data_IF_436727095681
#
_entry.id   IF_436727095681
#
_cell.length_a   1.000
_cell.length_b   1.000
_cell.length_c   1.000
_cell.angle_alpha   90.00
_cell.angle_beta   90.00
_cell.angle_gamma   90.00
#
_symmetry.space_group_name_H-M   'P 1'
#
loop_
_entity.id
_entity.type
_entity.pdbx_description
1 polymer ?
#
# COMPACT_ATOMS: atom_id res chain seq x y z
N UNK A 1 -9.71 -2.19 -34.32
CA UNK A 1 -8.68 -2.97 -33.78
C UNK A 1 -7.49 -2.14 -33.12
N UNK A 2 -7.13 -2.22 -31.81
CA UNK A 2 -6.52 -1.23 -30.91
C UNK A 2 -4.65 -1.63 -31.38
N UNK A 3 -4.17 -0.90 -32.30
CA UNK A 3 -2.49 -0.83 -32.66
C UNK A 3 -1.84 -1.63 -31.06
N UNK A 4 -1.88 -2.85 -31.26
CA UNK A 4 -0.84 -2.83 -29.80
C UNK A 4 0.78 -1.99 -30.24
N UNK A 5 0.97 -0.83 -29.56
CA UNK A 5 2.27 -0.60 -29.83
C UNK A 5 3.45 -1.32 -28.87
N UNK A 6 4.26 -1.75 -29.28
CA UNK A 6 5.85 -2.07 -28.28
C UNK A 6 6.35 -0.26 -27.62
N UNK A 7 6.59 -1.35 -26.66
CA UNK A 7 7.50 -0.17 -25.69
C UNK A 7 8.86 0.64 -26.94
N UNK A 8 9.37 -0.11 -27.76
CA UNK A 8 10.64 0.17 -28.34
C UNK A 8 10.08 1.32 -29.59
N UNK A 9 9.00 0.82 -29.85
CA UNK A 9 8.08 1.85 -31.17
C UNK A 9 7.97 2.81 -30.31
N UNK A 10 7.25 3.45 -29.43
CA UNK A 10 7.17 3.94 -28.50
C UNK A 10 8.63 5.28 -28.33
N UNK A 11 9.61 4.10 -27.62
CA UNK A 11 10.78 5.00 -27.67
C UNK A 11 11.12 5.45 -28.89
N UNK A 12 11.38 4.98 -29.93
CA UNK A 12 11.94 5.34 -31.24
C UNK A 12 11.35 6.34 -31.96
N UNK A 13 9.61 6.36 -31.88
CA UNK A 13 9.22 7.77 -32.36
C UNK A 13 9.02 9.02 -31.37
N UNK A 14 9.28 8.50 -30.07
CA UNK A 14 10.11 10.08 -29.17
C UNK A 14 11.34 10.16 -29.84
N UNK A 15 12.46 9.23 -29.92
CA UNK A 15 13.81 9.69 -30.10
C UNK A 15 13.49 10.10 -31.94
N UNK A 16 12.79 10.10 -32.62
CA UNK A 16 12.59 10.50 -34.05
C UNK A 16 12.43 11.76 -33.90
N UNK A 17 11.07 12.52 -33.24
CA UNK A 17 10.39 13.54 -32.94
C UNK A 17 11.56 14.72 -32.47
N UNK A 18 12.22 14.11 -31.29
CA UNK A 18 13.54 14.59 -30.51
C UNK A 18 14.72 13.86 -30.47
N UNK A 19 15.28 14.11 -31.48
CA UNK A 19 16.62 13.32 -31.62
C UNK A 19 17.94 13.91 -30.62
N UNK A 20 17.95 14.93 -30.37
CA UNK A 20 18.73 15.47 -29.47
C UNK A 20 18.42 15.44 -27.91
N UNK A 21 17.29 15.01 -27.57
CA UNK A 21 17.03 14.72 -26.22
C UNK A 21 17.24 13.20 -26.17
N UNK A 22 16.73 12.87 -24.75
CA UNK A 22 17.38 11.87 -23.64
C UNK A 22 15.87 11.44 -23.04
N UNK A 23 15.51 10.14 -23.33
CA UNK A 23 14.52 9.50 -22.88
C UNK A 23 14.41 8.98 -21.58
N UNK A 24 13.74 9.91 -20.04
CA UNK A 24 14.09 9.21 -18.84
C UNK A 24 12.69 8.38 -18.67
N UNK A 25 12.83 6.99 -18.43
CA UNK A 25 11.82 6.13 -17.63
C UNK A 25 11.69 6.17 -16.09
N UNK A 26 11.15 6.72 -15.37
CA UNK A 26 11.08 6.26 -14.09
C UNK A 26 9.79 4.76 -13.90
N UNK A 27 10.71 3.91 -13.21
CA UNK A 27 9.73 3.03 -12.78
C UNK A 27 10.07 2.95 -11.21
N UNK A 28 8.99 3.71 -10.29
CA UNK A 28 8.86 3.80 -8.90
C UNK A 28 7.73 2.58 -8.35
N UNK A 29 8.38 2.12 -7.27
CA UNK A 29 8.03 0.69 -6.60
C UNK A 29 7.65 -0.48 -7.70
N UNK A 30 9.30 -0.54 -8.09
CA UNK A 30 9.40 -1.47 -9.12
C UNK A 30 9.23 -3.25 -8.64
N UNK A 31 9.02 -3.06 -6.98
CA UNK A 31 8.75 -4.77 -6.63
C UNK A 31 7.19 -4.76 -6.93
N UNK A 32 6.40 -4.55 -7.18
CA UNK A 32 5.35 -4.56 -7.56
C UNK A 32 4.82 -5.50 -9.12
N UNK A 33 5.59 -5.37 -9.60
CA UNK A 33 6.06 -6.59 -10.57
C UNK A 33 6.50 -7.98 -10.20
N UNK A 34 6.95 -8.15 -9.05
CA UNK A 34 6.71 -9.38 -7.80
C UNK A 34 6.19 -9.48 -7.00
N UNK A 35 4.85 -8.69 -6.57
CA UNK A 35 3.79 -8.88 -6.00
C UNK A 35 2.06 -8.80 -6.66
N UNK A 36 2.05 -8.05 -7.44
CA UNK A 36 0.75 -8.05 -8.36
C UNK A 36 0.66 -9.05 -9.53
N UNK A 37 1.69 -9.32 -9.67
CA UNK A 37 1.95 -10.65 -10.60
C UNK A 37 2.20 -11.59 -10.55
N UNK A 38 1.26 -12.56 -10.85
CA UNK A 38 1.21 -14.35 -10.15
C UNK A 38 1.86 -15.27 -11.09
N UNK A 39 2.11 -14.67 -12.30
CA UNK A 39 2.63 -15.58 -13.51
C UNK A 39 3.95 -15.25 -13.32
N UNK A 40 5.38 -15.84 -13.30
CA UNK A 40 6.74 -15.59 -13.18
C UNK A 40 6.86 -15.10 -14.45
N UNK A 41 6.34 -16.11 -15.94
CA UNK A 41 6.78 -16.12 -17.17
C UNK A 41 6.27 -14.74 -17.48
N UNK A 42 4.84 -14.07 -17.25
CA UNK A 42 4.53 -12.98 -17.71
C UNK A 42 5.53 -11.41 -17.20
N UNK A 43 6.26 -11.66 -15.84
CA UNK A 43 7.07 -10.86 -15.34
C UNK A 43 8.28 -11.05 -15.69
N UNK A 44 9.10 -12.38 -16.71
CA UNK A 44 9.88 -12.54 -17.37
C UNK A 44 10.21 -11.80 -18.71
N UNK A 45 8.72 -11.81 -19.04
CA UNK A 45 8.62 -11.57 -20.47
C UNK A 45 8.73 -9.90 -20.75
N UNK A 46 8.32 -9.08 -19.78
CA UNK A 46 7.96 -7.79 -19.49
C UNK A 46 9.70 -7.05 -19.15
N UNK A 47 10.35 -8.03 -18.26
CA UNK A 47 11.47 -7.72 -18.00
C UNK A 47 12.27 -7.95 -19.80
N UNK A 48 12.22 -8.57 -20.47
CA UNK A 48 12.77 -8.96 -21.68
C UNK A 48 12.32 -7.46 -22.18
N UNK A 49 11.41 -7.74 -22.62
CA UNK A 49 10.58 -6.02 -23.35
C UNK A 49 11.09 -4.77 -22.81
N UNK A 50 11.18 -4.65 -21.66
CA UNK A 50 12.01 -3.38 -20.69
C UNK A 50 13.43 -3.39 -21.06
N UNK A 51 14.14 -4.29 -20.59
CA UNK A 51 15.73 -4.25 -21.07
C UNK A 51 15.71 -4.32 -22.72
N UNK A 52 15.10 -4.86 -23.49
CA UNK A 52 16.00 -4.57 -24.90
C UNK A 52 15.62 -2.99 -25.35
N UNK A 53 14.87 -2.24 -24.53
CA UNK A 53 14.34 -0.45 -24.89
C UNK A 53 15.82 -0.13 -23.83
N UNK A 54 16.53 -0.65 -23.56
CA UNK A 54 17.82 0.31 -22.83
C UNK A 54 18.75 -0.74 -22.84
N UNK A 55 19.35 -1.02 -24.09
CA UNK A 55 20.97 -1.83 -24.20
C UNK A 55 22.01 -1.37 -23.62
N UNK A 56 23.04 -2.32 -23.44
CA UNK A 56 24.02 -1.67 -22.20
C UNK A 56 24.99 -1.34 -23.71
N UNK A 57 25.33 0.32 -23.07
CA UNK A 57 26.37 1.17 -23.76
C UNK A 57 27.61 0.50 -23.28
N UNK A 58 28.05 -0.55 -24.43
CA UNK A 58 29.59 -1.06 -24.32
C UNK A 58 30.53 -0.20 -25.97
N UNK A 59 29.68 0.81 -25.72
CA UNK A 59 30.10 1.48 -27.04
C UNK A 59 29.73 2.77 -26.89
N UNK A 60 30.73 4.26 -27.01
CA UNK A 60 30.57 5.85 -26.64
C UNK A 60 29.52 6.57 -27.35
N UNK A 61 28.50 5.40 -28.11
CA UNK A 61 27.17 6.51 -28.59
C UNK A 61 26.63 6.62 -26.93
N UNK A 62 26.18 7.78 -26.82
CA UNK A 62 25.18 8.17 -25.58
C UNK A 62 24.11 7.28 -25.55
N UNK A 63 23.44 5.96 -24.92
CA UNK A 63 22.56 5.53 -24.96
C UNK A 63 20.99 6.85 -24.26
N UNK A 64 20.03 7.17 -26.09
CA UNK A 64 19.80 7.89 -25.59
C UNK A 64 18.21 7.97 -24.29
N UNK A 65 18.76 6.36 -24.05
CA UNK A 65 17.38 6.15 -23.29
C UNK A 65 17.70 5.56 -21.83
N UNK A 66 17.40 6.06 -20.80
CA UNK A 66 17.55 5.59 -19.27
C UNK A 66 16.55 5.44 -18.78
N UNK A 67 16.24 4.23 -17.60
CA UNK A 67 15.77 3.60 -16.82
C UNK A 67 16.08 4.40 -15.70
N UNK A 68 15.08 4.51 -14.62
CA UNK A 68 14.98 4.39 -12.93
C UNK A 68 14.47 4.17 -12.61
N UNK A 69 14.52 2.94 -11.67
CA UNK A 69 14.45 2.07 -10.90
C UNK A 69 13.72 2.21 -9.35
N UNK A 70 12.84 2.06 -8.63
CA UNK A 70 12.95 2.38 -7.21
C UNK A 70 12.52 0.81 -6.54
N UNK A 71 13.61 0.49 -5.70
CA UNK A 71 12.59 -0.76 -5.43
C UNK A 71 13.52 -1.12 -3.99
N UNK A 72 12.05 -1.94 -2.50
CA UNK A 72 12.69 -2.09 -1.50
C UNK A 72 14.10 -3.02 -1.92
N UNK A 73 14.60 -2.69 -0.55
CA UNK A 73 15.71 -3.89 -0.41
C UNK A 73 15.34 -5.53 -0.08
N UNK A 74 13.70 -5.72 0.19
CA UNK A 74 13.65 -7.17 0.81
C UNK A 74 13.24 -7.61 -0.82
N UNK A 75 12.50 -7.07 -2.17
CA UNK A 75 12.51 -7.41 -2.97
C UNK A 75 13.86 -7.25 -3.69
N UNK A 76 14.99 -7.44 -3.50
CA UNK A 76 16.58 -7.33 -4.52
C UNK A 76 16.36 -8.84 -4.85
N UNK A 77 15.98 -9.96 -3.95
CA UNK A 77 16.49 -11.37 -4.08
C UNK A 77 15.33 -11.96 -5.06
N UNK A 78 14.49 -11.41 -5.16
CA UNK A 78 13.29 -11.74 -6.39
C UNK A 78 13.94 -10.86 -7.57
N UNK A 79 14.44 -9.59 -7.83
CA UNK A 79 15.16 -9.02 -8.80
C UNK A 79 16.15 -9.91 -9.28
N UNK A 80 17.13 -10.35 -8.72
CA UNK A 80 18.68 -11.08 -8.31
C UNK A 80 18.27 -12.43 -9.38
N UNK A 81 17.39 -13.01 -9.21
CA UNK A 81 17.00 -14.29 -9.67
C UNK A 81 16.91 -14.46 -10.90
N UNK A 82 16.79 -13.19 -11.82
CA UNK A 82 16.51 -13.07 -13.21
C UNK A 82 17.94 -12.88 -13.82
N UNK A 83 18.83 -13.00 -14.19
CA UNK A 83 20.05 -13.51 -14.76
C UNK A 83 20.44 -11.81 -15.84
N UNK A 84 19.51 -11.52 -16.37
CA UNK A 84 19.74 -10.31 -17.10
C UNK A 84 19.51 -8.99 -16.74
N UNK A 85 18.84 -9.17 -15.75
CA UNK A 85 17.90 -7.60 -15.14
C UNK A 85 19.05 -8.12 -13.72
N UNK A 86 19.56 -9.10 -13.27
CA UNK A 86 20.95 -8.97 -12.16
C UNK A 86 21.98 -8.36 -13.10
N UNK A 87 22.17 -8.68 -13.98
CA UNK A 87 23.57 -8.53 -14.79
C UNK A 87 23.60 -6.37 -15.07
N UNK A 88 22.70 -6.25 -15.30
CA UNK A 88 21.68 -4.87 -15.37
C UNK A 88 21.85 -3.77 -14.14
N UNK A 89 21.40 -4.32 -12.71
CA UNK A 89 22.03 -3.92 -11.42
C UNK A 89 23.19 -3.78 -11.21
N UNK A 90 24.02 -4.90 -11.42
CA UNK A 90 25.71 -4.90 -10.97
C UNK A 90 26.35 -3.36 -11.54
N UNK A 91 25.61 -2.73 -13.16
CA UNK A 91 26.54 -1.76 -13.29
C UNK A 91 25.87 -0.79 -12.64
N UNK A 92 24.82 -0.33 -11.96
CA UNK A 92 23.94 0.57 -11.03
C UNK A 92 23.22 0.67 -10.23
N UNK A 93 23.88 -0.26 -9.13
CA UNK A 93 22.63 0.36 -7.62
C UNK A 93 22.80 1.35 -7.20
N UNK A 94 22.00 1.80 -6.24
CA UNK A 94 22.41 2.75 -5.38
C UNK A 94 21.72 2.67 -4.40
N UNK A 95 22.37 2.61 -3.38
CA UNK A 95 21.29 2.18 -2.27
C UNK A 95 21.28 3.59 -1.43
N UNK A 96 19.73 3.72 -0.94
CA UNK A 96 19.78 4.61 0.28
C UNK A 96 19.49 4.14 1.32
N UNK A 97 20.47 4.25 2.31
CA UNK A 97 20.35 4.03 3.82
C UNK A 97 19.47 4.95 4.17
N UNK A 98 19.03 5.13 5.96
CA UNK A 98 18.90 5.41 6.72
C UNK A 98 19.34 6.88 6.76
N UNK A 99 18.46 8.06 6.20
CA UNK A 99 19.54 9.28 7.21
C UNK A 99 20.05 9.42 8.34
N UNK A 100 21.70 10.31 7.92
CA UNK A 100 22.26 10.53 9.26
C UNK A 100 21.24 11.19 9.91
N UNK A 101 22.16 11.61 11.19
CA UNK A 101 21.29 12.80 12.37
C UNK A 101 21.88 14.07 11.64
N UNK A 102 22.57 14.57 10.72
CA UNK A 102 23.09 15.44 10.35
C UNK A 102 22.21 16.04 9.27
N UNK A 103 22.12 14.79 8.19
CA UNK A 103 20.85 14.85 6.81
C UNK A 103 19.52 15.67 7.97
N UNK A 104 19.28 14.31 8.71
CA UNK A 104 17.58 15.01 9.55
C UNK A 104 17.65 16.58 10.31
N UNK A 105 19.02 16.56 10.84
CA UNK A 105 19.46 18.11 10.96
C UNK A 105 18.90 19.87 10.34
N UNK A 106 19.64 18.96 8.95
CA UNK A 106 19.59 19.99 7.72
C UNK A 106 17.81 19.77 7.24
N UNK A 107 17.47 18.66 7.15
CA UNK A 107 15.69 18.57 6.92
C UNK A 107 14.95 19.23 7.56
N UNK A 108 14.95 19.54 9.18
CA UNK A 108 14.44 19.83 9.96
C UNK A 108 14.72 21.34 9.98
N UNK A 109 15.64 21.62 9.90
CA UNK A 109 16.40 23.45 9.83
C UNK A 109 16.06 24.11 8.82
N UNK A 110 16.39 23.42 7.65
CA UNK A 110 16.78 24.30 6.51
C UNK A 110 15.59 25.15 6.12
N UNK A 111 14.25 23.89 5.87
CA UNK A 111 13.16 24.59 5.69
C UNK A 111 12.22 25.88 6.37
N UNK A 112 12.82 25.97 7.22
CA UNK A 112 12.63 26.62 8.54
C UNK A 112 13.10 28.00 8.70
N UNK A 113 14.67 27.87 8.09
CA UNK A 113 15.38 29.27 7.98
C UNK A 113 14.92 29.65 6.64
N UNK A 114 15.09 29.23 5.97
CA UNK A 114 14.51 29.61 4.42
C UNK A 114 13.16 30.48 4.47
N UNK A 115 12.06 30.09 5.16
CA UNK A 115 11.34 30.72 5.58
C UNK A 115 10.99 32.37 6.48
N UNK A 116 12.41 32.29 6.90
CA UNK A 116 12.94 33.33 7.85
C UNK A 116 12.23 33.00 9.09
N UNK A 117 11.43 31.72 9.60
CA UNK A 117 10.97 31.57 11.18
C UNK A 117 12.23 30.88 12.13
N UNK A 118 12.14 30.65 13.06
CA UNK A 118 13.62 29.90 14.33
C UNK A 118 12.82 28.80 14.84
N UNK A 119 13.16 27.80 15.39
CA UNK A 119 12.92 26.62 16.29
C UNK A 119 12.95 27.45 17.46
N UNK A 120 12.29 27.29 18.80
CA UNK A 120 12.75 27.61 20.00
C UNK A 120 13.97 26.62 20.72
N UNK A 121 14.62 27.38 21.22
CA UNK A 121 15.98 26.58 21.63
C UNK A 121 15.76 25.42 22.24
N UNK A 122 16.64 24.65 21.54
CA UNK A 122 16.65 22.97 21.46
C UNK A 122 15.74 22.49 21.23
N UNK A 123 14.50 22.89 20.00
CA UNK A 123 13.58 21.99 20.15
C UNK A 123 14.00 21.45 18.63
N UNK A 124 14.95 21.91 18.03
CA UNK A 124 15.08 20.61 16.83
C UNK A 124 16.09 19.49 17.14
N UNK A 125 16.84 20.01 18.52
CA UNK A 125 17.35 18.45 18.98
C UNK A 125 16.58 17.94 19.70
N UNK A 126 15.10 18.47 19.91
CA UNK A 126 14.09 17.29 21.19
C UNK A 126 13.28 16.66 19.80
N UNK A 127 13.45 17.50 18.79
CA UNK A 127 12.38 16.28 17.09
C UNK A 127 13.33 15.24 16.83
N UNK A 128 14.97 15.94 16.75
CA UNK A 128 16.38 14.65 16.11
C UNK A 128 16.16 13.52 17.04
N UNK A 129 16.04 13.59 18.35
CA UNK A 129 15.95 12.58 19.73
C UNK A 129 14.69 11.67 19.67
N UNK A 130 13.63 12.32 19.36
CA UNK A 130 12.32 11.90 18.89
C UNK A 130 12.38 10.43 17.69
N UNK A 131 13.11 10.68 16.77
CA UNK A 131 13.18 10.42 15.44
C UNK A 131 14.53 9.22 15.58
N UNK A 132 15.20 9.83 16.36
CA UNK A 132 16.03 8.44 16.37
C UNK A 132 15.91 7.15 17.22
N UNK A 133 15.25 7.52 18.16
CA UNK A 133 14.90 6.25 18.77
C UNK A 133 13.66 5.47 17.56
N UNK A 134 13.46 5.98 16.40
CA UNK A 134 12.33 5.28 15.57
C UNK A 134 13.00 5.08 14.16
N UNK A 135 14.27 4.21 14.04
CA UNK A 135 14.72 4.52 12.48
C UNK A 135 13.93 3.97 11.81
N UNK A 136 13.69 5.21 10.77
CA UNK A 136 12.67 4.54 9.07
C UNK A 136 11.74 5.61 9.22
N UNK A 137 10.94 6.36 10.51
CA UNK A 137 9.89 6.79 10.32
C UNK A 137 9.96 8.29 9.97
N UNK A 138 10.49 8.66 8.45
CA UNK A 138 10.41 10.04 7.89
C UNK A 138 9.07 10.41 7.78
N UNK A 139 7.92 9.51 7.81
CA UNK A 139 6.85 10.30 7.54
C UNK A 139 6.03 10.68 8.67
N UNK A 140 6.46 10.02 10.39
CA UNK A 140 6.22 10.65 11.13
C UNK A 140 6.60 12.49 11.47
N UNK A 141 7.64 12.30 11.06
CA UNK A 141 8.56 13.50 11.24
C UNK A 141 8.10 14.39 10.10
N UNK A 142 7.80 14.14 9.02
CA UNK A 142 7.28 14.95 8.16
C UNK A 142 5.45 15.71 8.90
N UNK A 143 4.68 14.71 9.41
CA UNK A 143 3.43 14.72 9.71
C UNK A 143 3.65 16.21 11.31
N UNK A 144 4.58 15.57 12.34
CA UNK A 144 4.78 16.35 13.03
C UNK A 144 5.02 17.41 12.89
N UNK A 145 6.09 17.72 11.75
CA UNK A 145 6.86 19.26 11.65
C UNK A 145 5.30 19.92 10.73
N UNK A 146 4.42 19.26 9.99
CA UNK A 146 3.21 20.16 9.25
C UNK A 146 2.61 20.05 10.58
N UNK A 147 2.04 19.64 11.34
CA UNK A 147 1.56 20.13 12.56
C UNK A 147 2.10 21.13 13.07
N UNK A 148 3.35 20.91 13.86
CA UNK A 148 3.69 22.13 14.25
C UNK A 148 3.82 23.44 13.45
N UNK A 149 4.11 23.07 12.50
CA UNK A 149 4.12 24.40 11.37
C UNK A 149 2.61 24.92 11.51
N UNK A 150 0.87 24.12 11.26
CA UNK A 150 -0.06 24.52 11.67
C UNK A 150 -0.27 25.91 13.14
N UNK A 151 0.89 25.12 13.98
CA UNK A 151 0.49 25.69 15.05
C UNK A 151 1.48 27.15 15.70
N UNK A 152 2.06 27.45 14.50
CA UNK A 152 3.54 28.41 14.34
C UNK A 152 3.14 29.60 15.02
N UNK A 153 3.46 30.27 15.81
CA UNK A 153 3.34 31.87 16.98
C UNK A 153 4.55 32.70 16.74
N UNK A 154 4.49 33.50 15.92
CA UNK A 154 5.42 34.97 15.72
C UNK A 154 6.56 35.03 15.39
N UNK A 155 6.12 34.04 14.22
CA UNK A 155 7.65 33.27 13.38
C UNK A 155 8.22 32.60 14.12
N UNK A 156 7.83 31.98 15.06
CA UNK A 156 8.24 30.81 15.97
C UNK A 156 8.23 29.64 15.70
N UNK A 157 8.98 28.60 16.16
CA UNK A 157 7.77 26.96 16.33
C UNK A 157 8.20 26.67 17.52
N UNK A 158 7.17 26.31 18.58
CA UNK A 158 7.81 26.33 19.90
C UNK A 158 7.52 24.67 20.66
N UNK A 159 8.25 24.61 21.66
CA UNK A 159 7.62 23.57 22.69
C UNK A 159 6.39 23.04 22.89
N UNK A 160 6.14 24.02 23.46
CA UNK A 160 4.71 24.12 23.41
C UNK A 160 3.88 23.78 22.79
N UNK A 161 3.83 23.86 21.89
CA UNK A 161 3.25 23.85 19.97
C UNK A 161 3.47 22.35 20.31
N UNK A 162 4.84 21.94 20.11
CA UNK A 162 4.89 20.38 19.81
C UNK A 162 4.93 19.42 20.56
N UNK A 163 4.50 20.00 22.04
CA UNK A 163 3.69 18.87 23.59
C UNK A 163 2.39 19.25 22.96
N UNK A 164 1.91 19.86 22.61
CA UNK A 164 0.04 19.87 22.08
C UNK A 164 -0.42 18.85 21.14
N UNK A 165 0.64 18.82 19.47
CA UNK A 165 0.78 17.88 18.88
C UNK A 165 0.67 16.67 19.34
N UNK A 166 1.57 16.31 20.69
CA UNK A 166 1.68 15.24 21.19
C UNK A 166 3.43 14.36 20.22
N UNK A 167 4.00 15.34 19.98
CA UNK A 167 5.52 14.97 19.54
C UNK A 167 5.98 13.90 18.12
N UNK A 168 7.06 13.36 17.94
CA UNK A 168 6.97 13.00 16.77
C UNK A 168 6.35 11.39 16.79
N UNK A 169 6.05 10.96 17.91
CA UNK A 169 5.86 9.52 18.29
C UNK A 169 4.12 9.23 18.27
N UNK A 170 3.68 10.48 18.52
CA UNK A 170 2.01 10.70 19.05
C UNK A 170 1.30 11.43 18.20
N UNK A 171 1.92 12.15 17.71
CA UNK A 171 1.34 13.31 16.61
C UNK A 171 0.60 12.39 15.72
N UNK A 172 0.81 11.75 15.27
CA UNK A 172 -0.21 10.86 14.12
C UNK A 172 -1.12 9.85 14.86
N UNK A 173 -0.75 9.64 15.76
CA UNK A 173 -1.55 8.59 16.74
C UNK A 173 -2.54 9.63 17.40
N UNK A 174 -2.43 10.63 17.78
CA UNK A 174 -3.13 11.67 18.40
C UNK A 174 -4.14 12.46 17.46
N UNK A 175 -3.41 12.56 16.63
CA UNK A 175 -4.53 13.48 15.46
C UNK A 175 -5.63 12.52 14.56
N UNK A 176 -4.97 10.87 14.82
CA UNK A 176 -6.07 9.81 14.29
C UNK A 176 -7.04 9.95 15.56
N UNK A 177 -6.58 10.04 16.62
CA UNK A 177 -8.15 9.52 17.75
C UNK A 177 -8.30 10.51 17.60
N UNK A 178 -7.98 11.86 17.35
CA UNK A 178 -9.05 13.05 18.01
C UNK A 178 -9.84 13.41 16.83
N UNK A 179 -10.03 13.13 15.27
CA UNK A 179 -10.44 12.84 14.22
C UNK A 179 -11.42 11.74 14.23
N UNK A 180 -10.79 10.22 15.04
CA UNK A 180 -12.17 9.54 15.36
C UNK A 180 -12.74 9.66 16.06
N UNK A 181 -12.52 10.13 17.19
CA UNK A 181 -13.46 10.75 18.23
C UNK A 181 -14.45 11.74 18.14
N UNK A 182 -13.94 12.18 17.02
CA UNK A 182 -15.09 13.10 16.20
C UNK A 182 -16.15 12.41 15.87
N UNK A 183 -16.63 11.57 14.87
CA UNK A 183 -17.48 10.38 14.42
C UNK A 183 -18.35 10.14 15.37
N UNK A 184 -19.70 9.80 14.52
CA UNK A 184 -20.65 9.64 15.21
C UNK A 184 -20.36 8.08 15.42
N UNK A 185 -21.32 6.93 16.66
CA UNK A 185 -21.10 5.97 17.10
C UNK A 185 -21.10 4.84 15.95
N UNK A 186 -22.07 5.57 14.38
CA UNK A 186 -22.38 4.48 13.73
C UNK A 186 -21.16 4.35 12.43
N UNK A 187 -20.66 5.74 12.24
CA UNK A 187 -18.91 6.33 11.73
C UNK A 187 -17.86 5.61 12.67
N UNK A 188 -18.42 5.52 13.51
CA UNK A 188 -16.68 4.60 14.37
C UNK A 188 -16.45 3.04 14.28
N UNK A 189 -17.60 2.86 13.92
CA UNK A 189 -17.94 1.52 13.33
C UNK A 189 -17.78 1.07 12.29
N UNK A 190 -18.18 2.23 11.41
CA UNK A 190 -17.33 2.03 9.95
C UNK A 190 -15.72 1.93 10.25
N UNK A 191 -15.38 3.53 10.35
CA UNK A 191 -13.83 3.72 10.32
C UNK A 191 -12.71 2.62 11.16
N UNK A 192 -13.28 1.56 11.76
CA UNK A 192 -12.98 0.22 12.41
C UNK A 192 -12.67 -0.59 11.47
N UNK A 193 -13.76 -0.57 10.60
CA UNK A 193 -13.82 -2.00 9.78
C UNK A 193 -13.22 -1.55 8.58
N UNK A 194 -13.12 -0.37 8.14
CA UNK A 194 -11.70 0.48 7.35
C UNK A 194 -10.75 0.15 7.13
N UNK A 195 -10.27 0.76 8.53
CA UNK A 195 -8.72 0.46 8.69
C UNK A 195 -8.28 -0.92 8.60
N UNK A 196 -9.08 -1.83 9.56
CA UNK A 196 -8.90 -3.55 9.55
C UNK A 196 -8.76 -4.13 8.18
N UNK A 197 -9.56 -3.67 7.49
CA UNK A 197 -9.44 -3.98 5.83
C UNK A 197 -7.95 -3.34 5.22
N UNK A 198 -7.94 -1.89 5.43
CA UNK A 198 -6.23 -1.63 5.16
C UNK A 198 -5.20 -2.29 5.49
N UNK A 199 -5.13 -3.40 6.36
CA UNK A 199 -3.86 -3.72 6.84
C UNK A 199 -4.07 -5.38 6.66
N UNK A 200 -2.72 -5.92 6.56
CA UNK A 200 -2.23 -7.26 6.30
C UNK A 200 -1.83 -7.65 7.73
N UNK A 201 -2.13 -8.62 8.03
CA UNK A 201 -2.08 -8.66 9.67
C UNK A 201 -0.72 -9.72 9.58
N UNK A 202 0.12 -9.07 9.63
CA UNK A 202 1.76 -10.11 9.75
C UNK A 202 1.71 -11.05 11.22
N UNK A 203 2.81 -11.46 11.22
CA UNK A 203 3.40 -12.27 12.35
C UNK A 203 4.15 -11.55 13.62
N UNK A 204 3.37 -11.16 14.52
CA UNK A 204 3.73 -10.18 15.60
C UNK A 204 3.65 -9.24 15.28
N UNK A 205 4.33 -8.16 15.48
CA UNK A 205 3.76 -6.79 15.21
C UNK A 205 4.04 -6.25 13.80
N UNK A 206 4.62 -6.91 12.73
CA UNK A 206 4.73 -6.78 11.54
C UNK A 206 3.34 -6.69 10.72
N UNK A 207 2.15 -5.66 11.03
CA UNK A 207 1.80 -5.45 10.19
C UNK A 207 1.93 -4.23 8.84
N UNK A 208 1.61 -5.09 7.99
CA UNK A 208 1.47 -3.76 6.72
C UNK A 208 0.71 -3.20 6.29
N UNK A 209 0.59 -2.32 5.48
CA UNK A 209 -0.74 -1.49 4.86
C UNK A 209 -0.87 -2.63 3.47
N UNK A 210 -2.07 -2.75 3.32
CA UNK A 210 -2.92 -3.00 1.87
C UNK A 210 -4.01 -2.26 1.45
N UNK A 211 -3.57 -1.77 0.16
CA UNK A 211 -5.05 -1.55 -0.86
C UNK A 211 -6.29 -2.33 -0.53
N UNK A 212 -7.45 -1.75 -0.43
CA UNK A 212 -8.49 -1.98 -1.33
C UNK A 212 -9.24 -1.06 -1.96
N UNK A 213 -10.08 -1.88 -2.71
CA UNK A 213 -10.81 -1.48 -3.30
C UNK A 213 -12.68 -0.87 -2.71
N UNK A 214 -13.40 -0.20 -3.64
CA UNK A 214 -14.51 -0.13 -3.66
C UNK A 214 -15.74 -1.05 -3.34
N UNK A 215 -15.58 -2.38 -3.90
CA UNK A 215 -16.36 -3.67 -3.31
C UNK A 215 -15.83 -4.05 -2.51
N UNK A 216 -14.29 -4.27 -1.80
CA UNK A 216 -14.26 -4.95 -0.99
C UNK A 216 -14.89 -3.86 0.68
N UNK A 217 -15.06 -2.77 0.28
CA UNK A 217 -15.39 -1.74 1.52
C UNK A 217 -16.56 -1.92 1.44
N UNK A 218 -17.59 -2.07 0.26
CA UNK A 218 -18.79 -1.67 0.25
C UNK A 218 -19.41 -0.08 0.57
N UNK A 219 -20.48 0.42 -0.09
CA UNK A 219 -20.76 1.71 -0.43
C UNK A 219 -21.21 2.60 0.75
N UNK A 220 -21.32 1.77 1.65
CA UNK A 220 -21.69 3.02 2.78
C UNK A 220 -20.40 3.43 3.41
N UNK A 221 -19.27 2.31 4.00
CA UNK A 221 -18.27 2.34 4.05
C UNK A 221 -17.65 3.51 3.03
N UNK A 222 -17.23 3.53 1.97
CA UNK A 222 -16.53 3.84 0.46
C UNK A 222 -17.38 5.61 0.89
N UNK A 223 -18.68 5.54 1.26
CA UNK A 223 -18.82 7.32 1.24
C UNK A 223 -17.99 7.99 2.32
N UNK A 224 -18.09 7.22 4.03
CA UNK A 224 -17.21 7.61 4.88
C UNK A 224 -15.61 7.64 4.53
N UNK A 225 -15.31 7.16 3.43
CA UNK A 225 -13.90 7.42 2.93
C UNK A 225 -13.90 8.93 2.03
N UNK A 226 -14.74 8.81 1.71
CA UNK A 226 -15.00 9.73 0.30
C UNK A 226 -15.36 11.18 0.69
N UNK A 227 -16.44 11.27 1.44
CA UNK A 227 -17.50 12.33 1.91
C UNK A 227 -16.28 13.54 2.37
N UNK A 228 -16.97 14.71 2.02
CA UNK A 228 -16.19 15.90 2.80
C UNK A 228 -16.35 15.60 4.20
N UNK A 229 -14.86 15.80 4.74
CA UNK A 229 -14.26 15.56 6.52
C UNK A 229 -14.36 14.00 6.98
N UNK A 230 -14.41 13.68 5.98
CA UNK A 230 -14.30 11.93 6.01
C UNK A 230 -12.49 11.62 6.13
N UNK A 231 -12.64 10.53 5.79
CA UNK A 231 -11.28 9.73 6.21
C UNK A 231 -10.07 9.97 5.02
N UNK A 232 -10.28 10.37 3.82
CA UNK A 232 -9.41 11.28 3.47
C UNK A 232 -9.24 12.30 3.36
N UNK A 233 -10.10 13.32 3.26
CA UNK A 233 -9.91 14.68 3.54
C UNK A 233 -9.05 15.04 4.96
N UNK A 234 -9.52 14.14 5.77
CA UNK A 234 -8.24 14.11 6.75
C UNK A 234 -7.45 13.46 6.62
N UNK A 235 -6.56 13.16 6.00
CA UNK A 235 -5.38 12.36 5.33
C UNK A 235 -4.79 11.26 6.66
N UNK A 236 -6.10 10.23 6.87
CA UNK A 236 -5.79 9.11 7.29
C UNK A 236 -5.38 7.50 6.46
N UNK A 237 -6.18 8.17 5.12
CA UNK A 237 -6.48 7.36 3.88
C UNK A 237 -6.01 7.88 2.72
N UNK A 238 -5.57 7.61 1.93
CA UNK A 238 -4.88 8.21 0.37
C UNK A 238 -6.49 7.35 -0.72
N UNK A 239 -6.90 8.07 -1.36
CA UNK A 239 -7.59 7.42 -2.57
C UNK A 239 -6.49 7.57 -3.81
N UNK A 240 -7.10 6.35 -4.55
CA UNK A 240 -5.97 6.03 -5.60
C UNK A 240 -7.02 5.26 -7.05
N UNK A 241 -6.53 4.98 -8.20
CA UNK A 241 -7.21 4.56 -9.08
C UNK A 241 -6.13 3.36 -9.66
N UNK A 242 -6.61 2.15 -9.47
CA UNK A 242 -5.62 1.02 -9.74
C UNK A 242 -5.51 0.91 -11.13
N UNK A 243 -4.65 -0.16 -11.90
CA UNK A 243 -5.03 -0.40 -12.99
C UNK A 243 -6.22 -0.91 -14.10
N UNK A 244 -6.98 -1.45 -13.42
CA UNK A 244 -8.55 -2.20 -13.95
C UNK A 244 -9.43 -0.72 -13.37
N UNK A 245 -8.92 0.39 -13.56
CA UNK A 245 -9.77 1.51 -13.11
C UNK A 245 -10.75 1.69 -12.03
N UNK A 246 -10.52 0.69 -11.42
CA UNK A 246 -10.92 0.54 -10.08
C UNK A 246 -10.63 1.67 -8.51
N UNK A 247 -11.74 2.43 -7.66
CA UNK A 247 -11.29 3.29 -6.78
C UNK A 247 -10.56 2.68 -5.77
N UNK A 248 -9.67 2.69 -5.31
CA UNK A 248 -9.00 2.04 -4.18
C UNK A 248 -8.43 3.25 -3.44
N UNK A 249 -8.27 2.28 -1.96
CA UNK A 249 -8.08 3.22 -0.46
C UNK A 249 -6.61 2.42 0.23
N UNK A 250 -5.77 3.25 0.89
CA UNK A 250 -4.77 3.03 1.47
C UNK A 250 -4.57 3.16 2.63
N UNK A 251 -4.05 3.21 4.11
CA UNK A 251 -3.80 4.33 5.27
C UNK A 251 -2.29 4.96 4.37
N UNK A 252 -2.27 6.68 5.00
CA UNK A 252 -1.54 7.21 4.27
C UNK A 252 -0.07 7.19 4.49
N UNK A 253 0.34 6.25 6.14
CA UNK A 253 1.50 5.88 6.49
C UNK A 253 1.60 4.84 7.59
N UNK A 254 2.31 3.73 7.36
CA UNK A 254 2.13 2.53 8.00
C UNK A 254 2.47 2.82 9.58
N UNK A 255 3.70 4.00 9.57
CA UNK A 255 3.72 4.62 11.01
C UNK A 255 1.89 4.39 11.71
N UNK A 256 0.61 4.80 11.00
CA UNK A 256 0.00 4.94 11.95
C UNK A 256 -0.75 3.28 12.49
N UNK A 257 -0.17 2.39 11.57
CA UNK A 257 -0.73 0.92 12.27
C UNK A 257 0.31 0.63 13.38
N UNK A 258 1.38 1.58 13.60
CA UNK A 258 2.42 0.99 14.74
C UNK A 258 2.26 1.55 15.93
N UNK A 259 1.88 3.13 15.39
CA UNK A 259 2.07 4.08 16.81
C UNK A 259 0.19 4.23 17.46
N UNK A 260 -0.94 3.78 16.52
CA UNK A 260 -2.00 4.28 17.20
C UNK A 260 -2.99 2.56 18.08
N UNK A 261 -2.69 2.57 19.39
CA UNK A 261 -3.33 1.21 20.15
C UNK A 261 -4.05 0.93 19.71
N UNK A 262 -5.38 2.41 19.27
CA UNK A 262 -6.84 1.60 19.12
C UNK A 262 -6.98 0.61 18.18
N UNK A 263 -6.00 1.37 16.71
CA UNK A 263 -6.19 0.10 15.72
C UNK A 263 -5.26 -1.12 15.95
N UNK A 264 -4.22 -1.06 16.80
CA UNK A 264 -3.35 -2.09 17.28
C UNK A 264 -4.52 -3.69 17.34
N UNK A 265 -5.32 -3.18 18.38
CA UNK A 265 -6.29 -3.73 18.94
C UNK A 265 -7.61 -4.16 17.90
N UNK A 266 -7.77 -3.34 17.73
CA UNK A 266 -9.00 -3.84 16.40
C UNK A 266 -8.05 -4.64 15.20
N UNK A 267 -6.79 -4.52 14.92
CA UNK A 267 -6.36 -5.70 14.13
C UNK A 267 -6.38 -6.79 14.83
N UNK A 268 -5.64 -7.25 16.03
CA UNK A 268 -5.33 -8.33 17.22
C UNK A 268 -7.06 -9.10 17.22
N UNK A 269 -7.87 -7.97 17.72
CA UNK A 269 -9.09 -8.90 17.66
C UNK A 269 -9.50 -9.40 16.48
N UNK A 270 -9.39 -8.61 15.88
CA UNK A 270 -10.10 -8.84 13.96
C UNK A 270 -8.50 -10.52 13.20
N UNK A 271 -7.90 -10.33 13.75
CA UNK A 271 -6.63 -11.14 13.20
C UNK A 271 -6.96 -12.61 12.57
N UNK A 272 -7.75 -13.25 13.00
CA UNK A 272 -8.57 -15.38 13.10
C UNK A 272 -9.19 -14.33 11.32
N UNK A 273 -10.41 -13.51 11.82
CA UNK A 273 -11.08 -13.08 10.33
C UNK A 273 -10.37 -12.90 9.31
N UNK A 274 -9.22 -11.65 9.56
CA UNK A 274 -9.01 -10.92 8.44
C UNK A 274 -7.55 -12.20 7.92
N UNK A 275 -7.12 -13.45 8.73
CA UNK A 275 -5.87 -14.15 7.55
C UNK A 275 -6.83 -15.33 6.86
N UNK A 276 -7.80 -15.23 7.91
CA UNK A 276 -9.17 -16.12 6.92
C UNK A 276 -9.70 -15.45 5.65
N UNK A 277 -10.06 -14.20 5.73
CA UNK A 277 -10.46 -13.46 4.64
C UNK A 277 -9.51 -13.39 3.23
N UNK A 278 -8.32 -13.03 3.63
CA UNK A 278 -7.22 -12.71 2.49
C UNK A 278 -7.11 -14.29 1.92
N UNK A 279 -7.19 -15.36 2.56
CA UNK A 279 -6.96 -16.72 2.03
C UNK A 279 -7.84 -17.21 1.30
N UNK A 280 -9.42 -16.69 1.65
CA UNK A 280 -10.89 -16.70 0.87
C UNK A 280 -10.49 -16.07 -0.44
N UNK A 281 -9.97 -14.80 -0.62
CA UNK A 281 -9.48 -13.95 -1.61
C UNK A 281 -8.42 -13.92 -2.73
N UNK A 282 -7.56 -15.29 -2.24
CA UNK A 282 -6.67 -15.59 -2.35
C UNK A 282 -7.51 -17.02 -3.59
N UNK A 283 -8.12 -17.47 -3.20
CA UNK A 283 -9.24 -18.80 -3.74
C UNK A 283 -9.97 -18.08 -4.97
N UNK A 284 -10.60 -17.00 -4.36
CA UNK A 284 -11.63 -16.18 -5.12
C UNK A 284 -10.97 -16.19 -6.61
N UNK A 285 -9.79 -15.61 -6.65
CA UNK A 285 -8.96 -14.98 -7.37
C UNK A 285 -8.68 -16.41 -8.03
N UNK A 286 -8.25 -17.41 -8.00
CA UNK A 286 -7.97 -19.08 -8.59
C UNK A 286 -9.21 -19.55 -8.95
N UNK A 287 -10.10 -18.69 -8.66
CA UNK A 287 -11.44 -19.66 -9.23
C UNK A 287 -11.91 -18.70 -10.65
N UNK A 288 -11.96 -17.36 -10.11
CA UNK A 288 -12.39 -16.38 -11.60
C UNK A 288 -11.14 -17.15 -12.72
N UNK A 289 -9.84 -17.00 -12.13
CA UNK A 289 -8.71 -17.43 -13.42
C UNK A 289 -8.99 -18.49 -14.43
N UNK A 290 -9.54 -19.76 -13.19
CA UNK A 290 -10.01 -20.90 -13.94
C UNK A 290 -11.20 -21.08 -14.53
N UNK A 291 -11.69 -19.72 -14.78
CA UNK A 291 -12.66 -19.57 -15.93
C UNK A 291 -14.49 -20.12 -14.81
N UNK A 292 -14.37 -19.96 -13.32
CA UNK A 292 -14.74 -20.42 -12.65
C UNK A 292 -15.39 -22.01 -12.52
N UNK A 293 -14.22 -22.96 -12.40
CA UNK A 293 -14.29 -24.29 -12.28
C UNK A 293 -14.63 -24.18 -10.90
N UNK A 294 -15.83 -25.75 -10.96
CA UNK A 294 -16.78 -26.04 -9.94
C UNK A 294 -15.36 -26.91 -8.82
N UNK A 295 -14.69 -27.59 -9.65
CA UNK A 295 -13.31 -27.87 -9.07
C UNK A 295 -12.59 -26.73 -7.58
N UNK A 296 -12.55 -25.73 -8.32
CA UNK A 296 -11.93 -25.07 -7.28
C UNK A 296 -12.50 -23.82 -6.31
N UNK A 297 -13.96 -24.54 -6.32
CA UNK A 297 -14.91 -24.01 -5.35
C UNK A 297 -14.67 -24.37 -3.43
N UNK A 298 -15.32 -24.02 -2.09
CA UNK A 298 -15.29 -24.20 -1.10
C UNK A 298 -15.48 -25.70 -1.04
N UNK A 299 -15.23 -26.56 -0.36
CA UNK A 299 -15.54 -27.89 0.07
C UNK A 299 -15.26 -28.07 1.72
N UNK A 300 -16.06 -29.03 2.03
CA UNK A 300 -15.32 -29.47 3.49
C UNK A 300 -15.75 -28.56 4.59
N UNK A 301 -14.27 -28.65 4.96
CA UNK A 301 -14.33 -27.76 6.62
C UNK A 301 -14.06 -26.22 5.79
N UNK A 302 -13.57 -26.13 5.00
CA UNK A 302 -13.76 -24.37 4.22
C UNK A 302 -14.35 -23.79 3.88
N UNK A 303 -15.80 -24.77 3.34
CA UNK A 303 -17.48 -24.18 3.43
C UNK A 303 -17.84 -23.86 4.52
N UNK A 304 -17.40 -24.95 5.58
CA UNK A 304 -18.27 -24.63 6.61
C UNK A 304 -18.04 -23.04 7.25
N UNK A 305 -16.49 -23.18 7.71
CA UNK A 305 -15.98 -21.93 8.43
C UNK A 305 -16.61 -20.76 7.54
N UNK A 306 -16.38 -20.81 5.87
CA UNK A 306 -17.31 -19.42 5.19
C UNK A 306 -18.47 -19.75 5.94
N UNK A 307 -19.70 -20.17 5.69
CA UNK A 307 -20.59 -20.32 6.04
C UNK A 307 -20.70 -19.52 7.82
N UNK A 308 -20.21 -20.13 8.62
CA UNK A 308 -19.94 -19.19 10.01
C UNK A 308 -19.69 -18.21 9.90
N UNK A 309 -18.48 -17.44 9.06
CA UNK A 309 -18.08 -16.30 9.19
C UNK A 309 -19.17 -15.34 8.12
N UNK A 310 -20.07 -15.75 7.39
CA UNK A 310 -20.85 -15.17 6.57
C UNK A 310 -21.97 -14.77 7.29
N UNK A 311 -22.53 -15.46 8.26
CA UNK A 311 -23.54 -15.88 9.08
C UNK A 311 -23.31 -14.78 9.78
N UNK A 312 -22.02 -14.49 10.77
CA UNK A 312 -21.32 -13.20 12.01
C UNK A 312 -20.99 -12.35 11.12
N UNK A 313 -20.59 -12.23 9.96
CA UNK A 313 -19.95 -10.64 9.35
C UNK A 313 -20.32 -10.97 8.09
N UNK A 314 -21.40 -11.17 7.54
CA UNK A 314 -22.20 -10.90 6.31
C UNK A 314 -21.40 -9.00 5.69
N UNK A 315 -22.38 -8.14 6.07
CA UNK A 315 -21.47 -6.76 6.02
C UNK A 315 -19.78 -6.52 5.34
N UNK A 316 -18.97 -7.48 6.31
CA UNK A 316 -17.26 -7.59 6.04
C UNK A 316 -17.36 -7.88 4.98
N UNK A 317 -18.20 -9.31 4.68
CA UNK A 317 -18.05 -10.09 3.10
C UNK A 317 -18.75 -10.23 2.04
N UNK A 318 -19.21 -9.10 1.79
CA UNK A 318 -20.11 -8.42 0.64
C UNK A 318 -19.47 -8.97 -0.50
N UNK A 319 -18.22 -8.81 -0.93
CA UNK A 319 -17.09 -8.69 -2.20
C UNK A 319 -17.28 -10.56 -2.33
N UNK A 320 -16.92 -11.17 -1.42
CA UNK A 320 -16.58 -12.59 -1.20
C UNK A 320 -17.79 -13.18 -1.09
N UNK A 321 -18.95 -13.20 -1.16
CA UNK A 321 -20.44 -13.65 -0.91
C UNK A 321 -20.41 -14.17 -1.99
N UNK A 322 -20.59 -13.72 -3.35
CA UNK A 322 -21.07 -14.85 -4.52
C UNK A 322 -19.69 -16.05 -4.92
N UNK A 323 -18.91 -15.97 -3.85
CA UNK A 323 -18.25 -17.25 -4.35
C UNK A 323 -18.60 -18.53 -3.15
N UNK A 324 -19.06 -17.61 -1.93
CA UNK A 324 -19.25 -18.68 -0.74
C UNK A 324 -20.79 -18.97 -1.32
N UNK A 325 -21.74 -18.25 -1.87
CA UNK A 325 -23.46 -18.74 -1.90
C UNK A 325 -23.27 -19.72 -3.38
N UNK A 326 -22.65 -19.63 -4.23
CA UNK A 326 -22.14 -20.66 -5.34
C UNK A 326 -20.96 -22.10 -4.92
N UNK A 327 -20.14 -22.42 -4.15
CA UNK A 327 -19.98 -23.05 -3.31
C UNK A 327 -21.01 -24.01 -2.64
N UNK A 328 -21.60 -23.48 -1.88
CA UNK A 328 -22.91 -24.12 -1.06
C UNK A 328 -24.21 -24.54 -2.36
N UNK A 329 -24.01 -23.74 -2.87
CA UNK A 329 -25.27 -24.22 -3.91
C UNK A 329 -24.41 -25.68 -5.02
N UNK A 330 -23.04 -25.35 -5.09
CA UNK A 330 -22.83 -27.09 -5.77
C UNK A 330 -22.75 -27.61 -4.87
N UNK A 331 -22.14 -28.15 -3.36
CA UNK A 331 -22.06 -29.04 -2.43
C UNK A 331 -23.65 -29.33 -2.08
N UNK A 332 -24.85 -28.74 -2.35
CA UNK A 332 -26.15 -29.31 -1.99
C UNK A 332 -26.43 -30.10 -3.06
N UNK A 333 -26.30 -29.85 -4.64
CA UNK A 333 -26.31 -30.42 -6.00
C UNK A 333 -25.56 -31.84 -5.91
N UNK A 334 -24.16 -31.48 -5.50
CA UNK A 334 -23.54 -33.02 -5.23
C UNK A 334 -24.32 -33.84 -4.29
N UNK A 335 -24.71 -33.52 -2.99
CA UNK A 335 -25.16 -34.11 -1.79
C UNK A 335 -26.71 -34.76 -2.70
N UNK A 336 -27.76 -33.95 -3.18
CA UNK A 336 -28.45 -34.77 -4.46
C UNK A 336 -28.04 -35.89 -5.23
N UNK A 337 -27.31 -35.35 -5.52
CA UNK A 337 -26.39 -36.48 -6.41
C UNK A 337 -26.35 -38.17 -5.90
N UNK A 338 -25.54 -37.88 -4.73
CA UNK A 338 -25.26 -38.58 -4.05
C UNK A 338 -26.51 -39.70 -3.24
N UNK A 339 -27.58 -39.09 -2.73
CA UNK A 339 -28.79 -39.33 -2.49
C UNK A 339 -29.53 -40.67 -3.86
N UNK A 340 -29.60 -39.80 -4.74
CA UNK A 340 -30.11 -40.84 -5.97
C UNK A 340 -29.49 -41.82 -6.80
N UNK A 341 -28.04 -41.44 -6.23
CA UNK A 341 -27.09 -42.65 -6.82
C UNK A 341 -27.04 -44.00 -5.75
N UNK A 342 -27.55 -44.12 -4.16
CA UNK A 342 -27.71 -44.54 -3.32
C UNK A 342 -28.94 -44.85 -3.07
N UNK A 343 -30.14 -44.34 -4.11
CA UNK A 343 -31.83 -45.23 -4.47
C UNK A 343 -32.02 -46.28 -5.37
#
# INVERSE_FOLDING_TARGET
>A
MKTILSLSYIFTEIQHNYPDERVLLIADQFEELYTLCIEEEISRNFLEVLLSCFPSSNSKQSSSNVLVTTMRADFLVKALSYRPFADRLQETDIKLGPMSREELTEVIEQPVKKLGFKFEVGLAERILNDVEDEPGNLPLLEFALTKLWEKQAGKQLTHDAYEAIGQVKRALAKYAKDKYDKLTSKEQEQAQRIFVQLVYPGEGNKHTRRRANRAELGEDNWHLVTCNEGLADSRLVVTSVDDAKQETVEIVHEALIQNWDDLQKWIENDRKFRTWQEGLRFAIRQWQQSGKDKGALLRGRQLFEAKDWLQRRRIDLEAEREYIEVSVEERNVEIQRELKRTT
#
